data_IF_174973330492
#
_entry.id   IF_174973330492
#
_cell.length_a   1.000
_cell.length_b   1.000
_cell.length_c   1.000
_cell.angle_alpha   90.00
_cell.angle_beta   90.00
_cell.angle_gamma   90.00
#
_symmetry.space_group_name_H-M   'P 1'
#
loop_
_entity.id
_entity.type
_entity.pdbx_description
1 polymer ?
#
# COMPACT_ATOMS: atom_id res chain seq x y z
N UNK A 1 -52.23 -46.61 43.28
CA UNK A 1 -51.80 -46.25 41.65
C UNK A 1 -52.31 -45.57 41.08
N UNK A 2 -51.57 -44.00 41.30
CA UNK A 2 -51.72 -42.74 40.85
C UNK A 2 -51.36 -42.91 39.51
N UNK A 3 -52.54 -42.19 38.53
CA UNK A 3 -51.99 -42.07 36.94
C UNK A 3 -51.44 -40.63 36.91
N UNK A 4 -50.13 -40.48 36.46
CA UNK A 4 -49.66 -39.08 35.94
C UNK A 4 -49.80 -38.70 34.70
N UNK A 5 -50.52 -37.48 34.55
CA UNK A 5 -51.14 -37.08 33.12
C UNK A 5 -50.04 -36.38 33.13
N UNK A 6 -49.30 -36.45 31.86
CA UNK A 6 -48.53 -35.70 30.93
C UNK A 6 -49.36 -34.48 30.24
N UNK A 7 -49.24 -33.24 30.56
CA UNK A 7 -49.37 -31.94 29.47
C UNK A 7 -48.40 -31.91 28.49
N UNK A 8 -48.59 -31.81 27.34
CA UNK A 8 -48.27 -31.82 25.80
C UNK A 8 -48.67 -30.15 25.96
N UNK A 9 -47.41 -28.95 25.95
CA UNK A 9 -47.67 -27.87 25.51
C UNK A 9 -47.19 -27.45 24.64
N UNK A 10 -48.10 -26.89 23.15
CA UNK A 10 -47.87 -26.68 21.84
C UNK A 10 -46.37 -25.73 21.98
N UNK A 11 -45.46 -25.97 21.07
CA UNK A 11 -44.74 -25.11 20.66
C UNK A 11 -44.95 -23.95 19.41
N UNK A 12 -45.23 -22.77 20.28
CA UNK A 12 -45.30 -21.80 19.12
C UNK A 12 -44.19 -21.73 18.35
N UNK A 13 -44.30 -22.00 16.91
CA UNK A 13 -43.23 -21.27 15.85
C UNK A 13 -43.53 -20.27 15.69
N UNK A 14 -42.68 -19.33 16.29
CA UNK A 14 -42.97 -17.92 15.46
C UNK A 14 -41.81 -17.90 13.96
N UNK A 15 -43.03 -17.24 12.98
CA UNK A 15 -41.69 -17.14 11.36
C UNK A 15 -40.91 -16.04 11.75
N UNK A 16 -39.44 -16.16 11.51
CA UNK A 16 -38.43 -15.39 11.94
C UNK A 16 -38.83 -14.51 9.83
N UNK A 17 -39.15 -13.52 9.80
CA UNK A 17 -38.76 -12.79 8.24
C UNK A 17 -37.80 -12.32 8.55
N UNK A 18 -37.05 -13.10 7.03
CA UNK A 18 -35.88 -12.86 6.92
C UNK A 18 -36.69 -11.37 6.08
N UNK A 19 -36.26 -10.22 6.35
CA UNK A 19 -36.49 -9.15 5.48
C UNK A 19 -35.07 -8.79 4.56
N UNK A 20 -35.27 -9.29 2.87
CA UNK A 20 -34.57 -9.32 1.93
C UNK A 20 -34.63 -7.81 2.47
N UNK A 21 -33.29 -7.10 2.34
CA UNK A 21 -32.94 -6.04 1.89
C UNK A 21 -33.24 -5.92 0.24
N UNK A 22 -34.24 -4.97 0.07
CA UNK A 22 -34.20 -4.86 -1.38
C UNK A 22 -32.84 -3.90 -1.98
N UNK A 23 -32.00 -4.36 -2.91
CA UNK A 23 -31.17 -3.60 -3.50
C UNK A 23 -32.14 -2.69 -4.68
N UNK A 24 -32.01 -1.37 -4.52
CA UNK A 24 -32.49 -0.40 -4.96
C UNK A 24 -31.01 -0.27 -5.74
N UNK A 25 -31.28 -0.39 -6.96
CA UNK A 25 -30.73 0.00 -8.51
C UNK A 25 -30.67 1.34 -8.46
N UNK A 26 -29.36 2.29 -8.51
CA UNK A 26 -29.82 3.94 -8.61
C UNK A 26 -29.70 3.75 -10.07
N UNK A 27 -30.85 5.14 -10.11
CA UNK A 27 -30.44 5.74 -11.63
C UNK A 27 -29.22 6.23 -11.85
N UNK A 28 -28.43 6.70 -13.21
CA UNK A 28 -27.61 7.34 -13.55
C UNK A 28 -27.85 8.45 -13.15
N UNK A 29 -27.61 9.21 -12.27
CA UNK A 29 -28.02 10.34 -11.65
C UNK A 29 -26.15 11.38 -11.98
N UNK A 30 -27.23 12.66 -12.42
CA UNK A 30 -26.29 13.53 -12.55
C UNK A 30 -26.39 14.47 -11.33
N UNK A 31 -26.82 13.71 -10.19
CA UNK A 31 -25.94 13.99 -8.52
C UNK A 31 -24.85 14.19 -8.15
N UNK A 32 -24.03 14.92 -7.20
CA UNK A 32 -22.66 14.51 -6.76
C UNK A 32 -22.99 13.49 -5.99
N UNK A 33 -22.42 12.65 -5.78
CA UNK A 33 -22.38 11.47 -5.39
C UNK A 33 -22.56 11.85 -3.72
N UNK A 34 -23.38 10.85 -2.86
CA UNK A 34 -23.49 11.16 -1.54
C UNK A 34 -22.01 11.62 -0.77
N UNK A 35 -21.90 11.64 0.08
CA UNK A 35 -20.59 11.89 1.32
C UNK A 35 -20.93 10.42 1.62
N UNK A 36 -19.48 9.70 1.00
CA UNK A 36 -18.80 8.54 1.54
C UNK A 36 -18.29 8.24 2.81
N UNK A 37 -18.01 7.65 3.86
CA UNK A 37 -17.44 7.27 4.79
C UNK A 37 -16.24 7.00 4.53
N UNK A 38 -16.12 5.81 4.00
CA UNK A 38 -15.11 5.14 3.35
C UNK A 38 -15.41 4.40 2.04
N UNK A 39 -14.60 4.00 0.96
CA UNK A 39 -14.26 2.99 0.11
C UNK A 39 -13.89 3.87 -0.86
N UNK A 40 -13.86 3.86 -2.09
CA UNK A 40 -14.35 2.45 -3.07
C UNK A 40 -13.49 1.03 -2.65
N UNK A 41 -14.79 0.12 -2.33
CA UNK A 41 -14.14 -1.74 -2.16
C UNK A 41 -14.50 -1.81 -3.70
N UNK A 42 -13.76 -2.18 -4.36
CA UNK A 42 -14.19 -3.04 -6.03
C UNK A 42 -13.63 -4.69 -6.06
N UNK A 43 -14.51 -5.15 -6.57
CA UNK A 43 -14.47 -6.69 -6.44
C UNK A 43 -15.03 -7.17 -7.53
N UNK A 44 -14.66 -8.35 -8.11
CA UNK A 44 -15.26 -9.19 -8.98
C UNK A 44 -16.25 -10.13 -8.71
N UNK A 45 -17.09 -10.51 -8.95
CA UNK A 45 -17.98 -11.80 -8.60
C UNK A 45 -17.56 -12.85 -8.95
N UNK A 46 -17.84 -14.61 -8.10
CA UNK A 46 -17.48 -15.69 -8.40
C UNK A 46 -17.43 -15.91 -10.21
N UNK A 47 -18.08 -15.70 -10.80
CA UNK A 47 -18.30 -15.97 -11.94
C UNK A 47 -16.87 -15.53 -12.84
N UNK A 48 -16.36 -13.91 -12.06
CA UNK A 48 -15.31 -13.23 -13.13
C UNK A 48 -15.87 -12.54 -13.87
N UNK A 49 -17.45 -12.07 -14.01
CA UNK A 49 -18.50 -11.65 -15.02
C UNK A 49 -18.75 -9.65 -14.61
N UNK A 50 -18.99 -9.97 -13.50
CA UNK A 50 -19.22 -8.25 -12.83
C UNK A 50 -18.66 -8.19 -11.75
N UNK A 51 -18.32 -6.78 -11.85
CA UNK A 51 -17.87 -5.58 -10.99
C UNK A 51 -18.54 -5.29 -10.26
N UNK A 52 -18.41 -5.31 -8.27
CA UNK A 52 -19.12 -5.14 -7.70
C UNK A 52 -18.32 -3.21 -7.22
N UNK A 53 -19.15 -2.52 -6.81
CA UNK A 53 -18.20 -1.00 -6.60
C UNK A 53 -18.76 -0.32 -4.85
N UNK A 54 -18.73 -0.75 -4.34
CA UNK A 54 -19.47 -0.65 -2.88
C UNK A 54 -18.49 0.42 -1.84
N UNK A 55 -19.52 1.55 -1.07
CA UNK A 55 -19.03 2.31 -0.43
C UNK A 55 -19.41 2.30 1.00
N UNK A 56 -18.67 2.63 1.99
CA UNK A 56 -19.71 2.57 3.17
C UNK A 56 -20.31 4.18 3.05
N UNK A 57 -21.51 4.28 3.61
CA UNK A 57 -22.03 5.36 3.56
C UNK A 57 -22.74 5.88 5.34
N UNK A 58 -22.48 6.77 6.24
CA UNK A 58 -23.11 7.43 7.10
C UNK A 58 -24.42 8.07 7.04
N UNK A 59 -25.50 8.05 7.28
CA UNK A 59 -26.36 8.69 7.79
C UNK A 59 -26.97 8.63 9.08
N UNK A 60 -27.66 9.64 9.67
CA UNK A 60 -27.73 10.03 10.77
C UNK A 60 -26.81 8.84 12.25
N UNK A 61 -25.87 8.79 11.89
CA UNK A 61 -24.53 7.84 12.72
C UNK A 61 -25.32 6.57 12.82
N UNK A 62 -25.65 5.97 11.49
CA UNK A 62 -25.98 4.66 10.96
C UNK A 62 -24.96 4.75 10.01
N UNK A 63 -24.15 3.56 9.65
CA UNK A 63 -23.73 2.83 8.55
C UNK A 63 -24.35 1.88 7.83
N UNK A 64 -24.11 2.06 6.40
CA UNK A 64 -24.65 1.81 5.88
C UNK A 64 -23.66 1.10 4.04
N UNK A 65 -24.24 0.47 3.77
CA UNK A 65 -23.33 0.22 2.41
C UNK A 65 -23.89 0.30 1.08
N UNK A 66 -23.76 1.10 0.39
CA UNK A 66 -24.50 1.58 -1.62
C UNK A 66 -23.16 0.45 -1.97
N UNK A 67 -23.75 -0.05 -2.59
CA UNK A 67 -23.27 -0.99 -3.73
C UNK A 67 -23.57 -0.71 -5.27
N UNK A 68 -22.76 -0.43 -6.26
CA UNK A 68 -23.22 -0.35 -7.66
C UNK A 68 -22.52 -1.35 -8.38
N UNK A 69 -22.77 -1.89 -9.41
CA UNK A 69 -22.35 -2.72 -10.86
C UNK A 69 -21.97 -2.29 -12.16
N UNK A 70 -20.82 -3.64 -12.34
CA UNK A 70 -20.48 -3.03 -13.88
C UNK A 70 -20.22 -4.24 -14.36
N UNK A 71 -20.05 -4.37 -15.71
CA UNK A 71 -19.77 -5.95 -16.42
C UNK A 71 -18.09 -5.94 -16.15
N UNK A 72 -17.49 -6.50 -16.41
CA UNK A 72 -15.87 -6.91 -16.42
C UNK A 72 -15.64 -6.05 -17.43
N UNK A 73 -16.29 -6.28 -19.07
CA UNK A 73 -16.11 -5.80 -20.12
C UNK A 73 -15.63 -4.48 -20.18
N UNK A 74 -16.73 -3.68 -19.07
CA UNK A 74 -16.77 -2.25 -19.28
C UNK A 74 -16.26 -1.83 -18.38
N UNK A 75 -15.26 -2.07 -17.21
CA UNK A 75 -14.51 -1.46 -16.08
C UNK A 75 -13.83 -0.60 -16.39
N UNK A 76 -12.57 -1.06 -17.95
CA UNK A 76 -11.99 0.15 -18.28
C UNK A 76 -12.63 1.63 -18.51
N UNK A 77 -12.02 2.19 -18.02
CA UNK A 77 -12.71 4.07 -18.05
C UNK A 77 -13.18 3.82 -16.76
N UNK A 78 -14.02 3.35 -16.07
CA UNK A 78 -14.87 3.39 -14.78
C UNK A 78 -14.57 4.47 -14.10
N UNK A 79 -14.66 5.88 -13.72
CA UNK A 79 -14.41 6.70 -12.96
C UNK A 79 -15.10 6.24 -11.39
N UNK A 80 -14.20 6.26 -10.33
CA UNK A 80 -14.81 6.34 -8.96
C UNK A 80 -14.10 7.58 -8.22
N UNK A 81 -15.00 8.02 -7.13
CA UNK A 81 -15.09 9.12 -6.69
C UNK A 81 -14.45 8.57 -5.10
N UNK A 82 -13.39 9.09 -4.77
CA UNK A 82 -12.67 8.69 -3.80
C UNK A 82 -12.58 10.13 -2.73
N UNK A 83 -13.39 9.75 -1.33
CA UNK A 83 -12.99 10.63 -0.77
C UNK A 83 -11.53 11.41 -0.54
N UNK A 84 -11.28 12.75 0.12
CA UNK A 84 -10.04 13.22 0.85
C UNK A 84 -10.24 13.44 1.98
N UNK A 85 -9.12 14.07 3.05
CA UNK A 85 -8.87 14.54 4.37
C UNK A 85 -10.06 15.92 4.51
N UNK A 86 -10.24 16.33 3.52
CA UNK A 86 -10.88 17.52 3.61
C UNK A 86 -12.47 17.07 3.36
N UNK A 87 -13.47 17.59 3.91
CA UNK A 87 -14.42 17.54 4.18
C UNK A 87 -15.27 17.79 2.86
N UNK A 88 -16.10 16.71 2.26
CA UNK A 88 -17.26 17.15 0.84
C UNK A 88 -15.88 17.27 -0.45
N UNK A 89 -14.55 16.87 -0.27
CA UNK A 89 -13.84 16.56 -0.99
C UNK A 89 -13.81 15.64 -1.52
N UNK A 90 -13.70 15.46 -3.02
CA UNK A 90 -13.46 13.78 -3.24
C UNK A 90 -12.58 13.79 -4.72
N UNK A 91 -11.70 12.78 -5.26
CA UNK A 91 -10.69 12.63 -6.42
C UNK A 91 -11.28 11.23 -7.20
N UNK A 92 -11.01 12.32 -8.55
CA UNK A 92 -11.28 10.82 -9.52
C UNK A 92 -10.58 9.80 -9.71
N UNK A 93 -10.92 8.43 -9.54
CA UNK A 93 -9.69 7.00 -10.24
C UNK A 93 -10.43 6.41 -11.22
N UNK A 94 -9.94 6.42 -12.09
CA UNK A 94 -10.03 5.47 -13.53
C UNK A 94 -9.38 4.18 -13.58
N UNK A 95 -10.19 3.35 -13.24
CA UNK A 95 -9.84 1.73 -13.18
C UNK A 95 -9.05 1.69 -14.55
N UNK A 96 -8.21 0.78 -13.85
CA UNK A 96 -7.38 0.04 -15.19
C UNK A 96 -7.60 -0.89 -16.35
N UNK A 97 -7.42 -0.80 -17.24
CA UNK A 97 -7.74 -2.26 -18.18
C UNK A 97 -7.77 -3.60 -17.44
N UNK A 98 -6.35 -3.29 -17.35
CA UNK A 98 -5.38 -4.77 -16.86
C UNK A 98 -4.77 -3.80 -15.95
N UNK A 99 -3.73 -5.30 -14.79
CA UNK A 99 -2.99 -4.79 -13.79
C UNK A 99 -2.01 -5.85 -14.02
N UNK A 100 -0.77 -5.27 -14.18
CA UNK A 100 0.53 -6.48 -14.92
C UNK A 100 1.47 -6.55 -14.05
N UNK A 101 2.23 -7.26 -13.78
CA UNK A 101 3.39 -7.13 -12.97
C UNK A 101 4.11 -5.85 -13.26
N UNK A 102 4.84 -5.52 -12.58
CA UNK A 102 5.94 -4.24 -12.33
C UNK A 102 7.38 -4.70 -12.97
N UNK A 103 7.76 -4.10 -13.74
CA UNK A 103 9.55 -4.26 -13.88
C UNK A 103 10.43 -4.27 -12.42
N UNK A 104 11.18 -4.87 -12.57
CA UNK A 104 11.65 -5.07 -11.41
C UNK A 104 13.61 -3.93 -11.39
N UNK A 105 13.61 -3.19 -12.49
CA UNK A 105 14.79 -2.48 -13.12
C UNK A 105 14.19 -1.60 -13.96
N UNK A 106 14.94 -0.24 -13.40
CA UNK A 106 14.55 0.84 -14.07
C UNK A 106 15.89 1.95 -14.33
N UNK A 107 15.89 2.68 -15.27
CA UNK A 107 17.15 3.80 -15.52
C UNK A 107 16.93 4.82 -14.84
N UNK A 108 17.75 5.38 -14.07
CA UNK A 108 17.40 6.25 -13.46
C UNK A 108 17.03 7.52 -14.29
N UNK A 109 15.70 8.29 -13.39
CA UNK A 109 15.30 9.50 -14.02
C UNK A 109 16.26 10.41 -13.51
N UNK A 110 15.92 11.45 -14.49
CA UNK A 110 16.45 12.82 -13.91
C UNK A 110 16.01 13.46 -12.49
N UNK A 111 14.93 13.22 -11.89
CA UNK A 111 14.41 13.28 -10.66
C UNK A 111 13.34 12.31 -9.95
N UNK A 112 13.77 11.58 -8.76
CA UNK A 112 13.16 11.11 -7.98
C UNK A 112 12.68 11.77 -6.11
N UNK A 113 11.45 11.63 -6.30
CA UNK A 113 11.24 11.92 -4.80
C UNK A 113 10.74 10.29 -3.77
N UNK A 114 10.85 10.07 -3.32
CA UNK A 114 11.19 8.62 -2.22
C UNK A 114 10.81 8.47 -0.55
N UNK A 115 9.34 8.01 -0.36
CA UNK A 115 9.33 8.01 1.08
C UNK A 115 8.56 6.74 1.43
N UNK A 116 8.31 6.40 3.04
CA UNK A 116 7.49 5.29 3.14
C UNK A 116 6.85 5.59 3.90
N UNK A 117 6.57 4.90 5.06
CA UNK A 117 5.92 4.44 6.36
C UNK A 117 4.51 5.30 6.12
N UNK A 118 3.50 5.58 5.49
CA UNK A 118 3.13 6.63 5.22
C UNK A 118 1.84 6.34 6.62
N UNK A 119 1.22 4.43 6.56
CA UNK A 119 0.66 4.06 7.49
C UNK A 119 -1.08 4.74 7.59
N UNK A 120 -1.19 4.82 6.46
CA UNK A 120 -2.70 5.41 6.04
C UNK A 120 -2.86 7.11 6.56
N UNK A 121 -1.77 7.88 6.51
CA UNK A 121 -1.81 9.01 6.81
C UNK A 121 -2.22 10.19 5.74
N UNK A 122 -3.35 10.01 5.19
CA UNK A 122 -3.42 10.40 3.88
C UNK A 122 -3.20 12.15 3.77
N UNK A 123 -3.21 12.37 4.46
CA UNK A 123 -3.17 14.35 4.96
C UNK A 123 -1.72 14.50 5.09
N UNK A 124 -1.08 13.77 5.75
CA UNK A 124 0.53 13.70 5.68
C UNK A 124 1.44 13.73 4.19
N UNK A 125 0.38 12.43 3.65
CA UNK A 125 0.66 12.30 2.24
C UNK A 125 0.69 13.30 1.30
N UNK A 126 -0.77 13.28 1.42
CA UNK A 126 -0.88 14.74 0.25
C UNK A 126 -0.41 15.90 0.51
N UNK A 127 0.35 16.38 1.88
CA UNK A 127 1.04 17.85 2.16
C UNK A 127 2.07 17.68 1.11
N UNK A 128 2.95 16.34 1.63
CA UNK A 128 4.23 16.41 1.18
C UNK A 128 4.41 15.96 -0.19
N UNK A 129 3.44 15.42 -1.23
CA UNK A 129 3.20 15.51 -2.23
C UNK A 129 3.15 16.58 -2.99
N UNK A 130 2.14 17.48 -2.88
CA UNK A 130 1.58 18.79 -3.05
C UNK A 130 3.11 19.73 -2.60
N UNK A 131 3.46 19.62 -1.52
CA UNK A 131 4.52 20.84 -0.88
C UNK A 131 5.97 20.47 -2.03
N UNK A 132 5.71 19.30 -2.42
CA UNK A 132 7.20 18.76 -3.39
C UNK A 132 6.71 18.69 -4.80
N UNK A 133 5.82 19.51 -5.30
CA UNK A 133 5.17 19.53 -6.82
C UNK A 133 4.80 18.00 -7.83
N UNK A 134 5.04 17.17 -6.49
CA UNK A 134 4.57 16.09 -7.28
C UNK A 134 3.04 15.61 -7.58
N UNK A 135 2.09 16.59 -7.11
CA UNK A 135 0.78 16.68 -7.31
C UNK A 135 0.58 18.11 -7.37
N UNK A 136 -0.84 18.12 -7.88
CA UNK A 136 -1.16 20.08 -7.55
C UNK A 136 -2.56 19.82 -6.68
N UNK A 137 -3.49 20.70 -6.49
CA UNK A 137 -4.79 21.15 -5.32
C UNK A 137 -5.63 20.18 -5.62
N UNK A 138 -5.86 19.89 -7.02
CA UNK A 138 -6.78 18.83 -7.62
C UNK A 138 -6.02 17.17 -7.89
N UNK A 139 -5.33 16.56 -6.87
CA UNK A 139 -4.15 15.28 -6.69
C UNK A 139 -3.89 15.22 -8.12
N UNK A 140 -3.55 15.79 -9.03
CA UNK A 140 -3.05 15.40 -10.50
C UNK A 140 -1.71 15.82 -10.81
N UNK A 141 -0.84 14.77 -11.27
CA UNK A 141 0.50 14.34 -11.27
C UNK A 141 1.03 15.87 -11.71
N UNK A 142 2.00 16.41 -11.49
CA UNK A 142 2.77 17.36 -11.63
C UNK A 142 4.23 17.27 -11.82
N UNK A 143 4.72 16.15 -11.47
CA UNK A 143 5.96 15.64 -11.51
C UNK A 143 6.44 15.87 -12.40
N UNK A 144 6.03 15.78 -13.79
CA UNK A 144 6.70 15.46 -15.39
C UNK A 144 7.24 13.84 -15.39
N UNK A 145 8.15 14.57 -15.90
CA UNK A 145 8.88 12.86 -16.53
C UNK A 145 9.67 12.21 -14.81
N UNK A 146 9.50 13.44 -14.13
CA UNK A 146 9.87 12.52 -12.87
C UNK A 146 9.58 11.30 -11.96
N UNK A 147 10.02 10.68 -11.05
CA UNK A 147 9.39 9.55 -10.40
C UNK A 147 9.09 9.21 -8.83
N UNK A 148 7.90 8.99 -8.38
CA UNK A 148 7.42 8.77 -7.46
C UNK A 148 7.86 7.20 -6.82
N UNK A 149 8.69 7.39 -5.56
CA UNK A 149 9.12 5.88 -5.27
C UNK A 149 8.52 5.75 -3.98
N UNK A 150 7.91 4.68 -3.53
CA UNK A 150 6.61 4.14 -2.22
C UNK A 150 7.36 3.41 -1.63
N UNK A 151 8.54 3.35 -0.42
CA UNK A 151 9.19 2.27 -0.07
C UNK A 151 8.34 1.21 1.02
N UNK A 152 7.39 1.35 0.92
CA UNK A 152 6.63 0.50 1.36
C UNK A 152 5.54 0.89 2.82
N UNK A 153 4.94 -0.03 3.47
CA UNK A 153 4.07 0.80 4.75
C UNK A 153 3.33 1.53 4.41
N UNK A 154 2.53 1.74 3.52
CA UNK A 154 1.44 2.88 3.29
C UNK A 154 -0.01 2.26 4.09
N UNK A 155 -0.26 1.24 4.38
CA UNK A 155 -0.98 0.39 5.07
C UNK A 155 -1.34 0.33 6.80
N UNK A 156 -2.04 0.25 7.49
CA UNK A 156 -2.48 -0.10 8.77
C UNK A 156 -2.50 1.05 9.61
N UNK A 157 -2.54 1.25 10.83
CA UNK A 157 -2.61 2.52 11.90
C UNK A 157 -3.55 3.36 11.58
N UNK A 158 -3.43 4.10 10.74
CA UNK A 158 -4.02 4.97 9.94
C UNK A 158 -5.72 4.87 9.80
N UNK A 159 -6.67 5.65 9.82
CA UNK A 159 -7.81 5.46 9.20
C UNK A 159 -7.94 6.22 7.96
N UNK A 160 -7.14 5.98 7.22
CA UNK A 160 -7.22 6.83 5.53
C UNK A 160 -6.63 5.44 4.59
N UNK A 161 -6.21 4.49 4.87
CA UNK A 161 -5.68 3.52 4.10
C UNK A 161 -6.38 3.80 2.64
N UNK A 162 -7.48 3.40 2.35
CA UNK A 162 -8.25 3.85 1.26
C UNK A 162 -8.20 4.73 0.18
N UNK A 163 -8.11 5.87 1.14
CA UNK A 163 -7.55 7.59 0.27
C UNK A 163 -6.38 7.23 -0.49
N UNK A 164 -5.34 6.54 0.60
CA UNK A 164 -3.91 6.98 0.38
C UNK A 164 -3.72 5.55 -1.01
N UNK A 165 -4.18 4.61 -1.12
CA UNK A 165 -3.87 3.40 -1.74
C UNK A 165 -4.75 3.70 -3.41
N UNK A 166 -5.42 4.47 -2.97
CA UNK A 166 -7.04 5.11 -4.43
C UNK A 166 -6.17 6.12 -4.75
N UNK A 167 -5.14 6.85 -4.55
CA UNK A 167 -4.07 8.17 -4.97
C UNK A 167 -3.37 7.31 -5.47
N UNK A 168 -2.46 6.71 -4.75
CA UNK A 168 -1.13 5.47 -5.64
C UNK A 168 -1.83 5.66 -6.85
N UNK A 169 -2.47 4.18 -6.48
CA UNK A 169 -3.03 3.52 -7.97
C UNK A 169 -3.20 4.63 -9.01
N UNK A 170 -4.49 5.86 -8.91
CA UNK A 170 -4.71 6.82 -9.55
C UNK A 170 -3.39 7.45 -10.48
N UNK A 171 -2.58 7.86 -9.50
CA UNK A 171 -0.85 8.27 -9.80
C UNK A 171 -0.38 7.78 -11.04
N UNK A 172 -0.07 6.60 -11.03
CA UNK A 172 0.34 5.20 -11.55
C UNK A 172 -0.10 5.84 -13.49
N UNK A 173 -0.89 5.95 -13.72
CA UNK A 173 -1.44 6.13 -14.91
C UNK A 173 -1.16 7.48 -15.40
N UNK A 174 -1.51 8.33 -14.34
CA UNK A 174 -1.30 10.36 -14.67
C UNK A 174 0.55 10.28 -14.75
N UNK A 175 1.14 9.48 -13.96
CA UNK A 175 2.35 9.98 -14.34
C UNK A 175 3.05 9.02 -15.62
N UNK A 176 2.47 7.82 -15.95
CA UNK A 176 3.15 7.13 -17.45
C UNK A 176 3.02 8.40 -18.07
N UNK A 177 1.45 8.85 -18.14
CA UNK A 177 1.04 9.93 -19.67
C UNK A 177 1.81 10.90 -19.00
N UNK A 178 2.37 11.27 -18.41
CA UNK A 178 3.30 12.22 -18.34
C UNK A 178 5.08 12.21 -18.97
N UNK A 179 5.37 11.08 -19.04
CA UNK A 179 6.52 10.49 -19.01
C UNK A 179 7.34 10.06 -17.55
N UNK A 180 6.44 10.21 -16.56
CA UNK A 180 7.04 10.10 -15.09
C UNK A 180 6.54 8.35 -14.87
N UNK A 181 6.92 8.13 -13.96
CA UNK A 181 6.28 6.92 -12.98
C UNK A 181 6.24 7.06 -11.82
N UNK A 182 5.31 6.11 -10.78
CA UNK A 182 5.03 5.68 -9.69
C UNK A 182 5.19 4.25 -9.45
N UNK A 183 6.51 4.14 -8.33
CA UNK A 183 7.02 2.55 -8.06
C UNK A 183 6.90 2.40 -6.28
N UNK A 184 5.88 1.06 -6.44
CA UNK A 184 5.53 0.43 -5.34
C UNK A 184 5.69 -0.56 -4.72
N UNK A 185 7.05 -0.17 -4.01
CA UNK A 185 7.38 -1.57 -2.93
C UNK A 185 6.90 -1.94 -1.74
N UNK A 186 6.34 -3.46 -1.78
CA UNK A 186 5.75 -3.83 -0.73
C UNK A 186 6.41 -3.99 0.59
N UNK A 187 5.99 -3.55 1.41
CA UNK A 187 6.60 -3.30 3.14
C UNK A 187 5.77 -4.90 3.95
N UNK A 188 6.30 -4.93 5.22
CA UNK A 188 5.82 -6.22 5.47
C UNK A 188 3.99 -5.60 6.36
N UNK A 189 3.88 -4.42 6.72
CA UNK A 189 2.90 -3.97 6.97
C UNK A 189 1.23 -4.53 5.25
N UNK A 190 1.80 -4.70 4.21
CA UNK A 190 1.23 -4.99 3.24
C UNK A 190 1.49 -6.46 3.19
N UNK A 191 2.11 -7.58 3.57
CA UNK A 191 1.76 -8.52 3.57
C UNK A 191 1.46 -8.97 4.84
N UNK A 192 1.32 -8.58 5.90
CA UNK A 192 0.62 -8.52 7.30
C UNK A 192 -0.81 -8.68 6.72
N UNK A 193 -1.04 -7.41 5.93
CA UNK A 193 -2.54 -7.22 5.55
C UNK A 193 -3.37 -8.21 4.70
N UNK A 194 -2.26 -9.01 3.57
CA UNK A 194 -2.47 -9.99 2.34
C UNK A 194 -2.74 -11.23 3.36
N UNK A 195 -1.63 -12.02 4.06
CA UNK A 195 -1.47 -13.26 4.91
C UNK A 195 -2.16 -13.20 6.23
N UNK A 196 -3.11 -11.79 6.29
CA UNK A 196 -3.92 -11.82 7.53
C UNK A 196 -3.66 -11.57 9.00
N UNK A 197 -2.51 -11.58 9.24
CA UNK A 197 -1.71 -10.74 10.34
C UNK A 197 -2.28 -9.41 10.62
N UNK A 198 -3.33 -9.38 11.23
CA UNK A 198 -3.83 -7.79 11.79
C UNK A 198 -3.56 -7.06 12.47
N UNK A 199 -3.07 -7.53 13.61
CA UNK A 199 -2.09 -6.99 14.89
C UNK A 199 -2.25 -5.37 15.06
N UNK A 200 -1.53 -4.97 13.45
CA UNK A 200 -2.01 -3.21 13.53
C UNK A 200 -3.07 -2.40 12.55
N UNK A 201 -3.80 -3.27 12.16
CA UNK A 201 -4.94 -3.05 11.44
C UNK A 201 -5.95 -1.83 12.12
N UNK A 202 -6.54 -0.87 11.64
CA UNK A 202 -7.46 -0.06 12.19
C UNK A 202 -8.48 -0.35 12.41
N UNK A 203 -9.38 -0.25 13.25
CA UNK A 203 -10.36 -1.30 13.83
C UNK A 203 -11.65 -1.05 12.88
N UNK A 204 -11.92 0.61 12.10
CA UNK A 204 -12.41 0.97 10.87
C UNK A 204 -12.81 0.01 9.85
N UNK A 205 -11.27 -0.82 9.48
CA UNK A 205 -11.74 -1.74 8.29
C UNK A 205 -12.10 -3.06 8.84
N UNK A 206 -12.35 -3.16 9.74
CA UNK A 206 -12.69 -4.43 10.44
C UNK A 206 -14.20 -4.21 10.44
N UNK A 207 -14.96 -3.52 10.68
CA UNK A 207 -16.16 -2.51 10.73
C UNK A 207 -16.39 -2.89 9.27
N UNK A 208 -16.00 -2.05 8.66
CA UNK A 208 -16.03 -2.03 7.15
C UNK A 208 -15.99 -3.06 6.76
N UNK A 209 -15.48 -4.14 6.74
CA UNK A 209 -15.45 -5.13 6.11
C UNK A 209 -16.57 -6.23 6.56
N UNK A 210 -17.04 -6.38 7.79
CA UNK A 210 -18.38 -7.02 8.45
C UNK A 210 -19.60 -6.74 7.67
N UNK A 211 -19.48 -4.71 7.96
CA UNK A 211 -20.89 -4.55 6.94
C UNK A 211 -21.30 -4.49 5.67
N UNK A 212 -20.06 -5.16 5.39
CA UNK A 212 -20.32 -5.75 3.61
C UNK A 212 -20.40 -7.11 3.69
N UNK A 213 -20.43 -8.18 5.33
CA UNK A 213 -20.47 -9.47 4.62
C UNK A 213 -19.39 -9.94 4.29
N UNK A 214 -18.21 -9.50 4.72
CA UNK A 214 -16.77 -9.88 4.22
C UNK A 214 -16.02 -10.41 5.42
N UNK A 215 -14.57 -10.85 5.55
CA UNK A 215 -13.99 -10.90 6.56
C UNK A 215 -12.68 -10.02 5.40
N UNK A 216 -12.04 -9.03 6.46
CA UNK A 216 -10.93 -8.06 6.45
C UNK A 216 -10.17 -8.38 5.46
N UNK A 217 -9.50 -9.75 5.36
CA UNK A 217 -8.44 -10.30 4.05
C UNK A 217 -9.04 -10.20 2.87
N UNK A 218 -10.49 -10.88 2.68
CA UNK A 218 -11.12 -10.48 1.70
C UNK A 218 -11.17 -8.92 1.08
N UNK A 219 -10.82 -8.12 1.55
CA UNK A 219 -10.55 -6.82 0.57
C UNK A 219 -9.28 -6.75 -0.26
N UNK A 220 -8.41 -7.55 -0.01
CA UNK A 220 -7.10 -7.63 -0.64
C UNK A 220 -7.18 -8.89 -1.27
N UNK A 221 -8.15 -9.55 -1.07
CA UNK A 221 -8.51 -10.64 -2.31
C UNK A 221 -7.92 -10.61 -3.52
N UNK A 222 -8.13 -12.17 -4.30
CA UNK A 222 -7.46 -12.14 -5.83
C UNK A 222 -8.32 -11.49 -6.54
N UNK A 223 -9.56 -11.53 -6.45
CA UNK A 223 -10.80 -11.15 -6.94
C UNK A 223 -11.48 -9.60 -6.82
N UNK A 224 -10.15 -8.99 -5.64
CA UNK A 224 -10.91 -7.38 -5.84
C UNK A 224 -9.37 -6.61 -6.36
N UNK A 225 -10.09 -5.23 -6.73
CA UNK A 225 -8.86 -4.27 -7.75
C UNK A 225 -7.58 -4.10 -7.07
N UNK A 226 -7.36 -3.94 -5.92
CA UNK A 226 -6.30 -3.73 -5.01
C UNK A 226 -5.27 -4.67 -4.28
N UNK A 227 -6.46 -6.03 -4.17
CA UNK A 227 -5.71 -6.97 -3.76
C UNK A 227 -5.08 -7.29 -5.08
N UNK A 228 -5.81 -7.74 -6.53
CA UNK A 228 -4.55 -7.62 -7.55
C UNK A 228 -3.53 -6.99 -7.87
N UNK A 229 -3.95 -5.44 -7.61
CA UNK A 229 -2.82 -4.30 -7.63
C UNK A 229 -1.83 -4.78 -6.73
N UNK A 230 -1.53 -4.86 -5.51
CA UNK A 230 -0.97 -5.19 -4.35
C UNK A 230 0.00 -6.76 -5.42
N UNK A 231 -0.64 -7.32 -5.54
CA UNK A 231 0.10 -8.83 -6.26
C UNK A 231 0.91 -8.36 -7.21
N UNK A 232 0.72 -7.57 -8.15
CA UNK A 232 1.39 -6.89 -8.92
C UNK A 232 2.97 -6.61 -8.42
N UNK A 233 3.28 -5.72 -7.27
CA UNK A 233 4.19 -4.96 -6.83
C UNK A 233 5.06 -6.01 -6.31
N UNK A 234 6.64 -5.45 -6.46
CA UNK A 234 7.90 -5.87 -5.67
C UNK A 234 7.78 -5.72 -5.02
N UNK A 235 8.93 -6.59 -4.43
CA UNK A 235 9.54 -6.24 -2.27
C UNK A 235 11.23 -5.43 -2.69
N UNK A 236 11.54 -5.51 -4.06
CA UNK A 236 12.53 -4.57 -4.04
C UNK A 236 12.68 -4.48 -5.27
N UNK A 237 13.53 -3.09 -5.72
CA UNK A 237 13.62 -2.87 -7.11
C UNK A 237 15.00 -2.00 -7.49
N UNK A 238 15.47 -2.18 -8.56
CA UNK A 238 16.51 -1.38 -8.84
C UNK A 238 16.13 -0.15 -9.97
N UNK A 239 16.84 0.83 -9.01
CA UNK A 239 16.40 2.48 -10.45
C UNK A 239 17.56 3.11 -10.34
N UNK A 240 18.22 2.48 -11.43
CA UNK A 240 19.60 3.19 -11.73
C UNK A 240 20.93 2.37 -11.08
N UNK A 241 21.66 3.16 -10.12
CA UNK A 241 22.10 2.85 -8.67
C UNK A 241 21.58 3.10 -7.55
N UNK A 242 20.31 2.69 -7.71
CA UNK A 242 20.11 2.64 -6.09
C UNK A 242 18.99 1.41 -6.24
N UNK A 243 19.38 0.60 -4.89
CA UNK A 243 17.93 -0.13 -4.59
C UNK A 243 17.19 -0.11 -3.74
N UNK A 244 16.14 -0.22 -3.65
CA UNK A 244 14.85 0.46 -2.91
C UNK A 244 14.11 -0.65 -2.44
N UNK A 245 14.26 -0.83 -1.21
CA UNK A 245 13.63 -2.07 -0.18
C UNK A 245 13.25 -1.53 0.69
N UNK A 246 12.15 -2.14 1.66
CA UNK A 246 11.52 -1.70 2.61
C UNK A 246 12.39 -1.83 3.85
N UNK A 247 12.95 -2.64 3.95
CA UNK A 247 13.44 -3.03 5.49
C UNK A 247 15.09 -3.17 5.56
N UNK A 248 15.65 -3.87 4.30
CA UNK A 248 16.81 -3.90 4.06
C UNK A 248 17.20 -5.34 4.00
N UNK A 249 19.06 -5.19 3.16
CA UNK A 249 19.30 -6.75 2.91
C UNK A 249 20.65 -7.39 3.92
N UNK A 250 20.20 -8.29 4.31
CA UNK A 250 20.98 -9.01 5.56
C UNK A 250 22.48 -9.68 4.73
N UNK A 251 23.07 -9.92 5.52
CA UNK A 251 24.59 -10.70 5.20
C UNK A 251 23.67 -12.24 4.68
N UNK A 252 22.83 -12.73 5.22
CA UNK A 252 21.68 -14.14 4.49
C UNK A 252 21.47 -14.18 3.13
N UNK A 253 20.90 -12.94 2.86
CA UNK A 253 20.17 -12.34 1.74
C UNK A 253 21.38 -11.87 0.23
N UNK A 254 22.57 -10.91 1.30
CA UNK A 254 23.38 -11.31 0.56
C UNK A 254 24.45 -12.18 -0.49
N UNK A 255 24.77 -13.73 0.65
CA UNK A 255 25.00 -14.99 0.29
C UNK A 255 24.06 -15.89 -0.71
N UNK A 256 22.87 -15.18 -0.98
CA UNK A 256 21.85 -16.13 -2.25
C UNK A 256 22.56 -15.93 -3.73
N UNK A 257 22.89 -16.59 -4.53
CA UNK A 257 22.97 -16.30 -5.48
C UNK A 257 21.94 -16.40 -6.70
N UNK A 258 21.21 -15.08 -6.38
CA UNK A 258 20.12 -14.38 -6.94
C UNK A 258 19.88 -12.76 -7.07
N UNK A 259 19.46 -12.94 -8.02
CA UNK A 259 18.98 -10.86 -8.77
C UNK A 259 18.23 -10.18 -8.19
N UNK A 260 17.63 -9.16 -8.58
CA UNK A 260 16.62 -8.50 -8.05
C UNK A 260 15.83 -9.08 -9.07
N UNK A 261 15.60 -9.55 -9.40
CA UNK A 261 14.16 -9.92 -10.70
C UNK A 261 13.89 -11.39 -9.76
N UNK A 262 14.49 -11.87 -9.61
CA UNK A 262 14.84 -13.75 -9.04
C UNK A 262 14.19 -13.74 -7.61
N UNK A 263 14.14 -12.79 -6.48
CA UNK A 263 14.17 -11.80 -5.45
C UNK A 263 12.48 -12.31 -6.10
N UNK A 264 12.07 -11.11 -6.55
CA UNK A 264 10.43 -10.96 -6.81
C UNK A 264 9.98 -11.80 -7.11
N UNK A 265 10.19 -12.61 -8.35
CA UNK A 265 9.82 -13.63 -8.74
C UNK A 265 9.34 -14.96 -7.97
N UNK A 266 10.75 -15.36 -6.78
CA UNK A 266 10.13 -15.82 -5.56
C UNK A 266 9.14 -15.62 -4.63
N UNK A 267 8.87 -14.54 -4.45
CA UNK A 267 8.09 -14.07 -3.53
C UNK A 267 6.91 -13.44 -3.86
N UNK A 268 6.57 -13.55 -4.86
CA UNK A 268 5.46 -13.29 -5.33
C UNK A 268 3.95 -14.09 -4.96
N UNK A 269 4.49 -15.91 -5.05
CA UNK A 269 3.47 -16.78 -5.25
C UNK A 269 2.95 -16.46 -3.30
N UNK A 270 3.69 -16.10 -2.27
CA UNK A 270 3.77 -16.26 -0.87
C UNK A 270 3.38 -14.78 -0.32
N UNK A 271 2.90 -14.10 -1.17
CA UNK A 271 2.28 -12.41 -0.48
C UNK A 271 1.37 -12.78 0.65
N UNK A 272 0.33 -13.73 0.13
CA UNK A 272 -0.92 -14.17 0.86
C UNK A 272 -1.11 -15.55 1.61
N UNK A 273 0.69 -15.90 1.75
CA UNK A 273 0.25 -16.89 2.49
C UNK A 273 0.36 -17.08 4.31
N UNK A 274 -1.14 -17.34 4.44
CA UNK A 274 -0.90 -17.25 6.66
C UNK A 274 -0.73 -18.56 6.77
N UNK A 275 0.04 -19.31 6.56
CA UNK A 275 0.83 -20.53 7.10
C UNK A 275 2.51 -19.88 7.88
N UNK A 276 2.68 -19.19 6.87
CA UNK A 276 4.29 -18.76 6.76
C UNK A 276 5.36 -20.41 6.71
N UNK A 277 4.57 -21.27 6.15
CA UNK A 277 5.14 -22.49 5.42
C UNK A 277 5.97 -22.24 4.31
N UNK A 278 7.30 -22.20 3.99
CA UNK A 278 8.24 -21.90 2.96
C UNK A 278 8.64 -23.22 2.22
N UNK A 279 8.50 -23.76 1.40
CA UNK A 279 9.39 -25.23 0.79
C UNK A 279 10.70 -24.73 0.51
N UNK A 280 10.74 -23.74 -0.09
CA UNK A 280 12.08 -23.01 -0.27
C UNK A 280 13.20 -22.41 0.96
N UNK A 281 14.07 -22.49 1.57
CA UNK A 281 15.02 -22.04 2.36
C UNK A 281 15.23 -20.95 2.20
N UNK A 282 15.36 -20.09 1.05
CA UNK A 282 16.16 -19.11 0.35
C UNK A 282 14.29 -17.52 0.65
N UNK A 283 13.23 -18.41 0.61
CA UNK A 283 12.25 -17.89 0.47
C UNK A 283 12.00 -17.53 2.67
N UNK A 284 11.97 -18.47 2.67
CA UNK A 284 11.84 -18.74 4.24
C UNK A 284 12.42 -17.55 4.76
N UNK A 285 13.86 -17.39 4.42
CA UNK A 285 14.74 -15.86 4.86
C UNK A 285 14.45 -14.60 4.05
N UNK A 286 14.13 -14.40 2.95
CA UNK A 286 13.02 -13.28 2.50
C UNK A 286 11.90 -12.92 3.31
N UNK A 287 11.08 -13.69 3.93
CA UNK A 287 9.86 -13.34 4.49
C UNK A 287 10.23 -13.54 6.16
N UNK A 288 11.23 -13.64 6.79
CA UNK A 288 11.52 -13.91 8.39
C UNK A 288 12.47 -12.36 8.06
N UNK A 289 13.02 -12.20 9.41
CA UNK A 289 13.84 -11.14 10.24
C UNK A 289 14.80 -10.99 9.52
N UNK A 290 15.46 -11.64 8.56
CA UNK A 290 16.77 -11.07 7.79
C UNK A 290 16.12 -11.39 6.26
N UNK A 291 14.85 -11.14 6.01
CA UNK A 291 14.34 -10.50 5.06
C UNK A 291 14.28 -9.22 4.53
N UNK A 292 13.98 -8.99 2.97
CA UNK A 292 13.48 -7.58 2.75
C UNK A 292 12.06 -7.21 3.60
N UNK A 293 11.67 -7.40 4.26
CA UNK A 293 10.60 -6.37 4.83
C UNK A 293 11.20 -6.18 6.31
N UNK A 294 11.65 -7.30 6.81
CA UNK A 294 11.89 -6.66 8.38
C UNK A 294 13.40 -6.37 9.05
N UNK A 295 14.18 -6.87 8.17
CA UNK A 295 15.95 -6.58 8.05
C UNK A 295 15.76 -4.94 9.03
N UNK A 296 16.79 -4.96 9.95
CA UNK A 296 16.76 -3.61 10.93
C UNK A 296 18.36 -3.46 11.71
N UNK A 297 19.20 -4.63 10.68
CA UNK A 297 20.80 -4.63 11.30
C UNK A 297 21.17 -2.90 10.52
N UNK A 298 21.08 -2.41 9.86
CA UNK A 298 21.35 -1.27 9.48
C UNK A 298 21.25 -0.29 10.41
N UNK A 299 20.57 -0.40 11.55
CA UNK A 299 20.41 0.68 12.28
C UNK A 299 20.32 0.47 14.00
N UNK A 300 20.65 -1.60 14.15
CA UNK A 300 20.55 -1.20 15.08
C UNK A 300 21.69 -1.33 16.46
N UNK A 301 22.92 -2.11 15.39
CA UNK A 301 24.35 -1.52 15.94
C UNK A 301 25.08 -1.32 14.94
N UNK A 302 25.26 0.07 14.42
CA UNK A 302 25.92 0.49 13.17
C UNK A 302 27.17 0.58 13.82
N UNK A 303 27.92 0.01 12.74
CA UNK A 303 29.49 -0.35 13.20
C UNK A 303 30.19 -1.30 11.93
N UNK A 304 31.53 -0.94 11.70
CA UNK A 304 32.29 -1.81 10.55
C UNK A 304 31.86 -3.06 10.01
N UNK A 305 31.38 -3.97 10.42
CA UNK A 305 31.20 -5.29 9.93
C UNK A 305 29.54 -5.11 9.18
N UNK A 306 29.06 -3.79 9.79
CA UNK A 306 27.21 -3.54 8.81
C UNK A 306 27.89 -2.98 7.86
N UNK A 307 29.11 -2.00 7.80
CA UNK A 307 29.26 -1.44 6.61
C UNK A 307 30.19 -2.23 5.77
N UNK A 308 30.77 -3.63 6.04
CA UNK A 308 31.17 -4.36 5.43
C UNK A 308 29.87 -5.11 4.46
N UNK A 309 29.38 -5.26 5.50
CA UNK A 309 28.21 -5.85 4.78
C UNK A 309 26.77 -5.03 3.67
N UNK A 310 26.83 -3.98 4.09
CA UNK A 310 26.60 -2.80 3.24
C UNK A 310 27.33 -2.77 1.67
N UNK A 311 28.42 -2.84 1.91
CA UNK A 311 29.23 -2.56 0.98
C UNK A 311 29.10 -3.67 -0.24
N UNK A 312 29.31 -4.88 0.34
CA UNK A 312 29.14 -5.82 -0.41
C UNK A 312 27.65 -6.32 -0.98
N UNK A 313 26.37 -5.68 -0.53
CA UNK A 313 24.84 -5.15 -1.21
C UNK A 313 25.37 -4.53 -2.08
N UNK A 314 26.00 -3.66 -2.06
CA UNK A 314 26.22 -2.50 -3.22
C UNK A 314 26.53 -3.00 -4.53
N UNK A 315 28.13 -3.92 -4.14
CA UNK A 315 28.70 -4.83 -5.49
C UNK A 315 27.84 -6.00 -5.60
N UNK A 316 27.10 -6.56 -5.02
CA UNK A 316 26.12 -7.72 -5.82
C UNK A 316 25.63 -7.29 -6.31
N UNK A 317 24.76 -5.82 -6.11
CA UNK A 317 23.28 -5.77 -6.85
C UNK A 317 24.43 -4.26 -8.08
N UNK A 318 25.20 -3.87 -7.98
CA UNK A 318 25.59 -2.88 -8.78
C UNK A 318 25.23 -1.34 -8.76
N UNK A 319 25.34 -1.30 -7.47
CA UNK A 319 24.68 -0.25 -6.92
C UNK A 319 25.36 0.59 -5.86
N UNK A 320 25.26 2.45 -5.88
CA UNK A 320 25.98 2.80 -5.13
C UNK A 320 25.06 3.33 -3.72
N UNK A 321 23.73 3.03 -3.98
CA UNK A 321 22.59 3.31 -3.04
C UNK A 321 21.59 2.21 -2.60
N UNK A 322 21.28 1.94 -1.25
CA UNK A 322 20.26 1.36 -0.84
C UNK A 322 19.18 2.87 -0.35
N UNK A 323 17.70 2.31 0.13
CA UNK A 323 17.11 3.59 0.42
C UNK A 323 15.62 2.46 1.04
N UNK A 324 15.90 2.77 2.10
CA UNK A 324 15.07 1.60 3.07
C UNK A 324 13.95 2.65 4.11
N UNK A 325 12.55 2.37 4.13
CA UNK A 325 11.88 2.28 5.07
C UNK A 325 11.74 1.69 6.76
N UNK A 326 10.92 1.27 7.16
CA UNK A 326 10.94 0.23 8.71
C UNK A 326 11.06 0.49 9.38
N UNK A 327 12.38 1.35 9.80
CA UNK A 327 13.18 1.70 11.06
C UNK A 327 13.36 3.24 11.37
N UNK A 328 12.21 3.69 12.37
CA UNK A 328 12.23 5.16 13.06
C UNK A 328 13.67 5.32 13.56
N UNK A 329 14.78 5.90 13.20
CA UNK A 329 15.97 5.86 13.66
C UNK A 329 15.86 7.47 14.04
N UNK A 330 15.25 8.21 13.54
CA UNK A 330 15.10 9.81 13.91
C UNK A 330 13.89 10.36 12.76
N UNK A 331 13.54 11.60 13.41
CA UNK A 331 12.22 12.19 12.97
C UNK A 331 12.69 13.07 11.71
N UNK A 332 13.82 12.19 11.11
CA UNK A 332 13.78 13.11 9.60
C UNK A 332 14.42 11.99 8.63
N UNK A 333 14.68 12.25 7.46
CA UNK A 333 15.37 11.32 6.45
C UNK A 333 16.70 11.26 6.80
N UNK A 334 17.58 10.11 7.03
CA UNK A 334 18.91 10.08 7.77
C UNK A 334 19.44 9.40 6.61
N UNK A 335 21.24 9.29 6.58
CA UNK A 335 22.11 9.00 5.51
C UNK A 335 22.75 8.24 6.48
N UNK A 336 23.26 7.54 5.78
CA UNK A 336 24.35 6.26 6.75
C UNK A 336 25.20 5.66 5.88
N UNK A 337 26.65 5.37 6.65
CA UNK A 337 27.97 4.64 6.27
C UNK A 337 28.36 5.67 5.06
N UNK A 338 28.60 6.76 5.31
CA UNK A 338 29.18 7.71 3.99
C UNK A 338 28.13 7.81 2.91
N UNK A 339 27.04 7.57 2.41
CA UNK A 339 25.80 8.15 1.80
C UNK A 339 25.46 6.30 1.25
N UNK A 340 25.85 5.29 1.78
CA UNK A 340 25.18 4.31 0.92
C UNK A 340 24.28 3.83 1.30
N UNK A 341 23.42 4.35 2.50
CA UNK A 341 22.33 3.90 2.74
C UNK A 341 21.53 4.85 2.96
N UNK A 342 20.05 5.26 2.62
CA UNK A 342 19.26 6.27 2.90
C UNK A 342 17.97 5.45 3.81
N UNK A 343 17.70 6.38 4.97
CA UNK A 343 16.14 5.80 5.99
C UNK A 343 15.37 7.00 5.41
N UNK A 344 14.36 6.93 5.00
CA UNK A 344 13.26 7.51 4.53
C UNK A 344 11.75 6.83 5.78
N UNK A 345 12.17 6.59 6.86
CA UNK A 345 11.21 6.14 7.82
C UNK A 345 11.26 7.38 8.81
N UNK A 346 10.19 8.12 8.77
CA UNK A 346 10.35 8.99 9.71
C UNK A 346 8.46 9.48 10.27
N UNK A 347 7.88 9.67 11.53
CA UNK A 347 6.96 9.65 12.20
C UNK A 347 5.70 10.63 11.67
N UNK A 348 5.23 10.54 10.21
CA UNK A 348 4.68 10.97 9.30
C UNK A 348 3.35 11.28 10.84
N UNK A 349 2.73 10.08 11.15
CA UNK A 349 1.60 10.62 12.24
C UNK A 349 1.87 11.58 13.31
N UNK A 350 2.72 11.94 13.60
CA UNK A 350 3.40 13.26 14.20
C UNK A 350 3.49 14.15 13.72
N UNK A 351 3.12 14.28 12.45
CA UNK A 351 3.76 15.68 11.55
C UNK A 351 5.06 15.70 11.25
N UNK A 352 5.89 14.80 11.38
CA UNK A 352 7.48 14.65 10.63
C UNK A 352 7.10 13.85 9.59
N UNK A 353 6.84 15.09 8.82
CA UNK A 353 6.38 14.27 7.06
C UNK A 353 7.63 14.62 6.04
N UNK A 354 8.91 14.00 5.57
CA UNK A 354 9.78 14.14 4.93
C UNK A 354 10.03 12.94 3.97
N UNK A 355 10.92 13.36 2.47
CA UNK A 355 11.29 12.67 1.59
C UNK A 355 12.29 12.86 1.48
N UNK A 356 13.18 11.63 0.79
CA UNK A 356 14.50 11.78 0.03
C UNK A 356 14.47 12.58 -1.64
N UNK A 357 14.93 13.62 -1.82
CA UNK A 357 14.52 14.16 -2.94
C UNK A 357 15.70 14.08 -3.86
N UNK A 358 15.72 13.52 -4.90
CA UNK A 358 16.94 13.32 -5.82
C UNK A 358 16.88 13.82 -7.08
N UNK A 359 17.90 15.27 -7.43
CA UNK A 359 18.13 15.90 -8.74
C UNK A 359 18.68 15.49 -9.47
N UNK A 360 19.25 14.95 -10.08
CA UNK A 360 20.84 14.55 -11.13
C UNK A 360 21.48 13.96 -9.60
N UNK A 361 22.56 14.57 -9.57
CA UNK A 361 23.59 14.13 -8.52
C UNK A 361 23.25 14.35 -7.19
N UNK A 362 22.37 15.33 -6.80
CA UNK A 362 22.14 15.70 -5.57
C UNK A 362 21.04 15.08 -4.84
N UNK A 363 21.09 15.26 -3.57
CA UNK A 363 20.50 14.42 -2.62
C UNK A 363 20.11 15.27 -1.59
N UNK A 364 18.77 15.23 -1.02
CA UNK A 364 18.29 16.34 -0.27
C UNK A 364 17.40 15.48 0.45
N UNK A 365 16.86 15.74 1.66
CA UNK A 365 15.73 15.75 2.08
C UNK A 365 15.03 16.69 2.15
N UNK A 366 13.83 16.53 2.36
CA UNK A 366 12.65 17.70 1.55
C UNK A 366 11.15 17.07 2.46
N UNK A 367 10.69 17.88 3.18
CA UNK A 367 9.64 18.08 3.75
C UNK A 367 8.15 18.82 3.37
N UNK A 368 7.60 18.57 4.19
CA UNK A 368 5.70 19.29 3.89
C UNK A 368 5.52 20.39 3.72
N UNK A 369 6.56 21.31 4.45
CA UNK A 369 6.38 22.77 3.39
C UNK A 369 7.25 23.20 2.60
N UNK A 370 7.89 22.13 1.73
CA UNK A 370 8.76 22.05 0.35
C UNK A 370 9.96 22.43 0.92
N UNK A 371 10.40 22.26 2.05
CA UNK A 371 11.92 23.52 2.37
C UNK A 371 13.03 21.87 2.22
N UNK A 372 14.07 22.37 1.27
CA UNK A 372 14.75 21.09 0.93
C UNK A 372 16.27 21.76 1.83
N UNK A 373 16.93 20.41 2.23
CA UNK A 373 18.14 20.19 2.61
C UNK A 373 19.28 19.57 2.32
N UNK A 374 20.20 20.21 1.67
CA UNK A 374 21.18 19.22 0.73
C UNK A 374 21.95 17.83 1.96
N UNK A 375 21.99 16.96 1.89
CA UNK A 375 22.80 15.80 2.32
C UNK A 375 24.34 15.28 1.23
N UNK A 376 25.16 15.73 2.42
CA UNK A 376 26.49 15.99 1.89
C UNK A 376 26.89 14.02 1.61
N UNK A 377 27.01 13.90 0.86
CA UNK A 377 27.41 12.36 0.62
C UNK A 377 29.18 12.37 0.48
N UNK A 378 29.46 11.89 1.67
CA UNK A 378 31.03 11.40 1.41
C UNK A 378 32.21 10.74 0.23
N UNK A 379 32.64 11.83 -0.59
CA UNK A 379 33.11 11.17 -1.86
C UNK A 379 34.53 9.61 -1.12
#
# INVERSE_FOLDING_TARGET
>A
MKKLRFAVLPLLLTPYFFSTVMVDELPPSKQPPPAYNDGPYVYADSTGKKIYISYITEENGQKAVLTDSTSVSDKAGKILAVNTDEAGKTFKVELKKSISDEKTEYKMPAKLLILSDIEGNFAGFRKLLQANKVIDANLDWTFGEGHLVLAGDFVDRGSQVTEVLWLIYSLEEKAKKAGGYVHYVLGNHEIMNLSGDLRYLNAKYVENAKLMNRHFVSLYGRETELGKWFRSKNIMEKIGDIIVIHGGISAEVNRMDIDVRKINSMSKNFYDDSLYVYPDPRVDTLFGDKGPFWYRGYYVKPDSSIDGQVSQTLDKFRVNHVVTGHSIVADTVSMWYGGKVFNTDTHHAKGHSEALLIEGKMYYRTNAEGEKKLLKIDK
#
